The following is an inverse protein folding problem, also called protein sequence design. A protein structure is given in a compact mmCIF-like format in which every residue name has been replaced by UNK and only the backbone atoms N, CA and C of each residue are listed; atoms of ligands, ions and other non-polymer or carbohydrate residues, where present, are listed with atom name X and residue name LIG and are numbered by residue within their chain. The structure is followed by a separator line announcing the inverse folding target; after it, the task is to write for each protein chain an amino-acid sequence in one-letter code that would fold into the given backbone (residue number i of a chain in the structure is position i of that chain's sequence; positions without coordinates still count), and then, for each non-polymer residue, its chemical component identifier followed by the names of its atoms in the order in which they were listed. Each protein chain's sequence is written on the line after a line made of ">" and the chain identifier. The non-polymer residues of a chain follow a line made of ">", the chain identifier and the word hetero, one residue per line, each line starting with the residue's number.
data_IF_197010716987
#
_entry.id   IF_197010716987
#
_cell.length_a   1.000
_cell.length_b   1.000
_cell.length_c   1.000
_cell.angle_alpha   90.00
_cell.angle_beta   90.00
_cell.angle_gamma   90.00
#
_symmetry.space_group_name_H-M   'P 1'
#
loop_
_entity.id
_entity.type
_entity.pdbx_description
1 polymer ?
#
# COMPACT_ATOMS: atom_id res chain seq x y z
N UNK A 1 3.24 -20.56 15.41
CA UNK A 1 2.76 -19.84 16.85
C UNK A 1 2.05 -18.87 16.47
N UNK A 2 0.44 -18.45 16.57
CA UNK A 2 0.03 -16.97 16.35
C UNK A 2 -0.33 -16.78 18.15
N UNK A 3 -0.75 -15.74 18.20
CA UNK A 3 -1.21 -14.81 19.60
C UNK A 3 -2.55 -15.68 19.28
N UNK A 4 -3.59 -16.15 18.36
CA UNK A 4 -4.51 -16.92 18.38
C UNK A 4 -4.18 -18.43 18.94
N UNK A 5 -3.30 -18.94 18.97
CA UNK A 5 -3.27 -19.91 19.58
C UNK A 5 -2.67 -20.39 20.41
N UNK A 6 -2.46 -18.92 21.72
CA UNK A 6 -2.50 -19.01 23.18
C UNK A 6 -3.25 -19.54 23.78
N UNK A 7 -3.05 -20.46 25.01
CA UNK A 7 -4.27 -20.76 25.62
C UNK A 7 -5.09 -19.42 26.39
N UNK A 8 -5.80 -19.22 26.42
CA UNK A 8 -6.84 -18.14 26.78
C UNK A 8 -6.29 -16.55 26.59
N UNK A 9 -5.79 -16.46 25.21
CA UNK A 9 -6.10 -15.32 24.20
C UNK A 9 -7.27 -15.32 23.58
N UNK A 10 -7.98 -14.01 23.53
CA UNK A 10 -8.81 -13.75 22.96
C UNK A 10 -8.58 -12.66 21.90
N UNK A 11 -9.04 -12.71 20.34
CA UNK A 11 -8.90 -11.65 19.76
C UNK A 11 -9.83 -10.60 19.93
N UNK A 12 -9.68 -9.69 19.88
CA UNK A 12 -10.57 -8.52 20.22
C UNK A 12 -10.33 -7.11 18.81
N UNK A 13 -9.84 -7.79 17.97
CA UNK A 13 -9.27 -6.90 16.82
C UNK A 13 -8.44 -7.59 15.73
N UNK A 14 -9.05 -7.38 14.54
CA UNK A 14 -8.01 -7.60 13.59
C UNK A 14 -8.51 -6.38 12.21
N UNK A 15 -6.99 -6.11 11.61
CA UNK A 15 -7.15 -5.58 10.65
C UNK A 15 -8.21 -5.51 9.90
N UNK A 16 -8.65 -7.00 9.34
CA UNK A 16 -9.97 -7.32 8.23
C UNK A 16 -11.04 -6.32 8.42
N UNK A 17 -11.01 -5.64 9.79
CA UNK A 17 -12.44 -5.02 10.32
C UNK A 17 -12.20 -3.32 9.47
N UNK A 18 -10.98 -2.91 9.43
CA UNK A 18 -10.43 -1.61 8.37
C UNK A 18 -9.99 -1.83 7.39
N UNK A 19 -10.72 -2.29 6.46
CA UNK A 19 -9.96 -2.60 4.88
C UNK A 19 -9.85 -1.55 4.33
N UNK A 20 -8.53 -1.59 3.88
CA UNK A 20 -8.06 -0.05 2.91
C UNK A 20 -7.43 0.81 4.26
N UNK A 21 -7.43 0.96 5.62
CA UNK A 21 -6.52 1.69 6.25
C UNK A 21 -5.32 1.85 6.20
N UNK A 22 -4.81 0.44 6.27
CA UNK A 22 -3.44 0.11 6.55
C UNK A 22 -3.18 -0.61 4.91
N UNK A 23 -2.06 0.38 4.63
CA UNK A 23 -1.38 0.25 3.12
C UNK A 23 0.46 0.54 3.27
N UNK A 24 0.39 -0.77 2.68
CA UNK A 24 2.12 -0.30 2.20
C UNK A 24 2.26 0.29 1.13
N UNK A 25 3.26 1.25 1.34
CA UNK A 25 3.64 2.54 -0.50
C UNK A 25 4.62 2.58 -0.06
N UNK A 26 5.18 2.63 -1.50
CA UNK A 26 6.81 3.02 -2.21
C UNK A 26 6.50 4.68 -2.10
N UNK A 27 6.98 5.20 -1.76
CA UNK A 27 6.86 7.07 -1.33
C UNK A 27 8.15 7.32 -2.20
N UNK A 28 7.87 7.97 -3.07
CA UNK A 28 8.89 9.05 -3.83
C UNK A 28 8.59 10.58 -3.78
N UNK A 29 9.61 11.39 -3.91
CA UNK A 29 8.95 12.91 -3.50
C UNK A 29 8.98 13.12 -5.22
N UNK A 30 7.49 13.69 -5.14
CA UNK A 30 6.69 14.45 -6.66
C UNK A 30 7.77 15.11 -7.55
N UNK A 31 8.91 15.43 -7.18
CA UNK A 31 9.64 16.98 -8.33
C UNK A 31 10.43 15.73 -8.91
N UNK A 32 11.62 15.04 -8.00
CA UNK A 32 12.52 13.87 -8.53
C UNK A 32 11.60 13.31 -9.21
N UNK A 33 10.12 12.37 -9.01
CA UNK A 33 9.67 11.94 -10.28
C UNK A 33 9.50 12.46 -11.26
N UNK A 34 8.83 13.42 -11.66
CA UNK A 34 8.38 14.59 -12.43
C UNK A 34 9.75 14.75 -13.59
N UNK A 35 11.05 14.92 -12.83
CA UNK A 35 12.01 15.22 -13.25
C UNK A 35 12.88 13.80 -13.83
N UNK A 36 12.35 12.66 -13.74
CA UNK A 36 12.91 11.52 -13.85
C UNK A 36 12.07 10.40 -13.97
N UNK A 37 11.24 10.54 -15.19
CA UNK A 37 9.83 9.54 -15.31
C UNK A 37 10.84 7.96 -15.35
N UNK A 38 11.99 7.69 -16.08
CA UNK A 38 12.72 6.07 -15.75
C UNK A 38 12.41 5.68 -14.41
N UNK A 39 12.75 6.75 -13.36
CA UNK A 39 12.48 6.27 -12.48
C UNK A 39 11.77 5.61 -12.04
N UNK A 40 9.95 5.71 -12.17
CA UNK A 40 9.02 5.58 -11.79
C UNK A 40 8.48 4.53 -12.58
N UNK A 41 9.08 4.43 -13.74
CA UNK A 41 8.61 2.86 -14.89
C UNK A 41 9.98 1.86 -14.13
N UNK A 42 10.94 2.01 -13.80
CA UNK A 42 11.62 1.22 -13.27
C UNK A 42 11.56 0.62 -11.77
N UNK A 43 10.95 1.53 -10.47
CA UNK A 43 10.42 0.95 -9.52
C UNK A 43 9.40 0.16 -9.41
N UNK A 44 8.06 0.75 -10.98
CA UNK A 44 7.29 -0.02 -10.97
C UNK A 44 6.96 -1.25 -11.89
N UNK A 45 7.62 -1.55 -12.78
CA UNK A 45 8.53 -2.74 -13.89
C UNK A 45 9.00 -3.88 -12.59
N UNK A 46 10.03 -3.11 -11.85
CA UNK A 46 10.74 -4.20 -10.80
C UNK A 46 10.10 -5.00 -9.94
N UNK A 47 8.87 -3.83 -9.28
CA UNK A 47 8.16 -4.33 -8.27
C UNK A 47 6.88 -5.49 -9.06
N UNK A 48 6.04 -5.20 -10.43
CA UNK A 48 5.51 -6.10 -10.74
C UNK A 48 6.21 -7.44 -11.55
N UNK A 49 7.65 -7.27 -11.65
CA UNK A 49 7.98 -8.58 -11.92
C UNK A 49 8.27 -9.15 -10.66
N UNK A 50 9.09 -8.95 -9.79
CA UNK A 50 8.73 -9.54 -8.40
C UNK A 50 7.58 -10.02 -8.05
N UNK A 51 6.16 -8.88 -8.14
CA UNK A 51 5.09 -9.68 -7.53
C UNK A 51 4.33 -10.81 -8.40
N UNK A 52 5.01 -11.17 -9.53
CA UNK A 52 4.67 -11.98 -10.74
C UNK A 52 5.60 -13.25 -10.05
N UNK A 53 6.78 -13.09 -9.63
CA UNK A 53 7.61 -14.32 -9.02
C UNK A 53 6.93 -14.49 -8.12
N UNK A 54 6.53 -13.66 -6.91
CA UNK A 54 5.85 -14.05 -5.83
C UNK A 54 4.53 -14.54 -5.57
N UNK A 55 3.46 -13.94 -6.22
CA UNK A 55 2.30 -15.10 -6.76
C UNK A 55 2.66 -16.13 -7.65
N UNK A 56 3.39 -16.43 -7.72
CA UNK A 56 3.19 -17.49 -8.79
C UNK A 56 3.60 -19.27 -7.96
N UNK A 57 2.79 -20.60 -8.87
CA UNK A 57 3.02 -21.63 -8.02
C UNK A 57 3.80 -21.82 -8.93
N UNK A 58 5.13 -21.65 -8.73
CA UNK A 58 6.38 -22.16 -9.31
C UNK A 58 7.52 -22.82 -8.80
N UNK A 59 8.48 -23.29 -9.01
CA UNK A 59 9.69 -23.49 -8.28
C UNK A 59 10.32 -22.00 -7.86
N UNK A 60 10.66 -21.49 -8.98
CA UNK A 60 11.17 -19.56 -8.31
C UNK A 60 10.14 -19.29 -7.10
N UNK A 61 8.70 -19.21 -7.65
CA UNK A 61 8.12 -18.28 -6.57
C UNK A 61 8.29 -18.87 -4.83
N UNK A 62 8.39 -20.47 -4.88
CA UNK A 62 8.66 -21.19 -3.86
C UNK A 62 10.08 -20.74 -3.16
N UNK A 63 11.26 -20.32 -4.12
CA UNK A 63 12.48 -19.98 -3.54
C UNK A 63 12.03 -18.23 -3.27
N UNK A 64 11.33 -17.61 -3.99
CA UNK A 64 11.24 -16.22 -3.45
C UNK A 64 10.43 -16.14 -2.02
N UNK A 65 9.42 -16.93 -1.89
CA UNK A 65 8.54 -17.18 -1.28
C UNK A 65 9.10 -17.54 0.80
N UNK A 66 10.57 -18.35 0.26
CA UNK A 66 11.55 -19.26 0.92
C UNK A 66 12.35 -18.06 1.51
N UNK A 67 13.23 -17.42 0.42
CA UNK A 67 14.47 -16.58 0.76
C UNK A 67 13.55 -15.26 2.13
N UNK A 68 12.30 -14.77 1.44
CA UNK A 68 11.93 -13.66 1.81
C UNK A 68 10.68 -14.12 3.42
N UNK A 69 10.69 -15.48 3.29
CA UNK A 69 10.39 -16.04 4.86
C UNK A 69 11.58 -15.65 5.94
N UNK A 70 12.75 -16.28 5.39
CA UNK A 70 14.22 -15.86 5.88
C UNK A 70 14.29 -14.56 6.68
N UNK A 71 14.38 -13.73 5.77
CA UNK A 71 14.72 -12.47 5.50
C UNK A 71 13.71 -11.67 6.78
N UNK A 72 12.37 -12.27 6.51
CA UNK A 72 11.53 -11.67 7.53
C UNK A 72 11.40 -12.90 9.17
N UNK A 73 12.27 -13.39 9.57
CA UNK A 73 12.79 -14.10 10.11
C UNK A 73 11.98 -15.10 10.83
N UNK A 74 11.33 -15.84 9.36
CA UNK A 74 10.36 -17.16 9.95
C UNK A 74 11.22 -17.86 8.72
N UNK A 75 10.19 -18.58 8.09
CA UNK A 75 10.39 -19.97 6.78
C UNK A 75 9.53 -19.95 5.73
N UNK A 76 9.33 -20.33 4.98
CA UNK A 76 8.75 -20.04 3.73
C UNK A 76 6.97 -20.55 4.37
N UNK A 77 6.48 -20.95 4.53
CA UNK A 77 5.06 -21.70 5.52
C UNK A 77 4.87 -20.76 6.17
N UNK A 78 5.50 -20.05 7.37
CA UNK A 78 5.33 -18.75 7.74
C UNK A 78 5.03 -17.50 7.36
N UNK A 79 6.32 -17.36 6.29
CA UNK A 79 5.63 -15.79 5.12
C UNK A 79 4.27 -16.79 4.15
N UNK A 80 4.54 -17.91 3.60
CA UNK A 80 3.10 -17.78 3.34
C UNK A 80 1.26 -17.80 4.42
N UNK A 81 1.90 -17.98 4.92
CA UNK A 81 0.74 -17.97 6.38
C UNK A 81 0.69 -15.97 6.52
N UNK A 82 1.39 -15.33 6.18
CA UNK A 82 1.60 -14.10 5.93
C UNK A 82 0.76 -13.20 5.23
N UNK A 83 1.17 -13.79 3.90
CA UNK A 83 0.66 -13.16 2.97
C UNK A 83 -0.57 -14.13 2.82
N UNK A 84 -1.27 -14.74 3.09
CA UNK A 84 -2.83 -15.15 3.20
C UNK A 84 -3.58 -14.31 3.81
N UNK A 85 -3.04 -13.98 5.24
CA UNK A 85 -3.72 -12.76 5.60
C UNK A 85 -3.35 -11.60 5.08
N UNK A 86 -3.15 -11.07 4.04
CA UNK A 86 -2.70 -10.02 3.72
C UNK A 86 -3.45 -9.44 2.13
N UNK A 87 -4.52 -8.26 1.77
CA UNK A 87 -4.62 -7.90 0.27
C UNK A 87 -3.34 -7.55 -0.26
N UNK A 88 -2.68 -8.77 -0.75
CA UNK A 88 -1.94 -8.31 -2.21
C UNK A 88 -2.67 -7.70 -2.96
N UNK A 89 -2.07 -6.93 -3.77
CA UNK A 89 -2.01 -6.24 -5.37
C UNK A 89 -1.01 -7.25 -6.00
N UNK A 90 -1.10 -8.35 -6.52
CA UNK A 90 -0.28 -9.08 -7.50
C UNK A 90 -0.36 -8.68 -8.78
N UNK A 91 -1.56 -7.62 -9.47
CA UNK A 91 -1.34 -7.08 -10.86
C UNK A 91 -1.21 -5.56 -10.36
N UNK A 92 -0.96 -4.55 -11.96
CA UNK A 92 -0.91 -3.05 -12.33
C UNK A 92 -2.80 -2.94 -11.74
N UNK A 93 -3.35 -3.72 -12.59
CA UNK A 93 -4.73 -3.20 -12.66
C UNK A 93 -5.78 -3.59 -11.18
N UNK A 94 -5.41 -4.00 -10.29
CA UNK A 94 -5.64 -4.45 -9.12
C UNK A 94 -5.55 -3.59 -8.10
N UNK A 95 -4.18 -2.85 -8.56
CA UNK A 95 -3.94 -1.19 -7.49
C UNK A 95 -4.48 -0.05 -7.76
N UNK A 96 -4.87 -0.25 -9.47
CA UNK A 96 -5.05 1.02 -10.22
C UNK A 96 -6.86 0.99 -9.35
N UNK A 97 -7.50 -0.11 -9.51
CA UNK A 97 -8.57 -0.43 -8.89
C UNK A 97 -9.10 0.07 -7.87
N UNK A 98 -8.41 -0.07 -6.70
CA UNK A 98 -8.15 0.16 -5.12
C UNK A 98 -8.22 1.34 -4.97
N UNK A 99 -6.71 1.71 -5.69
CA UNK A 99 -6.86 2.92 -5.50
C UNK A 99 -7.57 4.24 -5.86
N UNK A 100 -7.89 4.14 -7.15
CA UNK A 100 -9.22 5.20 -7.74
C UNK A 100 -10.41 4.68 -6.82
N UNK A 101 -10.53 3.51 -6.05
CA UNK A 101 -12.18 3.08 -5.21
C UNK A 101 -12.50 4.15 -4.30
N UNK A 102 -13.53 4.05 -4.11
CA UNK A 102 -14.50 4.73 -2.78
C UNK A 102 -13.95 4.21 -1.68
N UNK A 103 -13.78 3.34 -1.65
CA UNK A 103 -12.91 2.86 -0.01
C UNK A 103 -11.22 3.02 0.09
N UNK A 104 -10.60 3.26 -0.64
CA UNK A 104 -9.49 3.67 -0.45
C UNK A 104 -9.24 5.20 -0.23
N UNK A 105 -10.30 6.09 -0.69
CA UNK A 105 -10.63 7.44 -0.43
C UNK A 105 -11.38 7.44 1.16
N UNK A 106 -12.39 6.64 0.99
CA UNK A 106 -12.85 6.82 2.46
C UNK A 106 -12.27 6.24 3.48
N UNK A 107 -11.53 5.25 3.64
CA UNK A 107 -10.15 5.10 4.32
C UNK A 107 -8.79 5.89 4.63
N UNK A 108 -8.82 6.75 3.87
CA UNK A 108 -7.86 7.74 3.95
C UNK A 108 -8.22 9.30 4.79
N UNK A 109 -10.11 9.25 4.77
CA UNK A 109 -10.09 10.08 5.07
C UNK A 109 -10.67 10.01 6.64
N UNK A 110 -10.95 8.51 6.83
CA UNK A 110 -10.94 8.07 7.63
C UNK A 110 -9.75 8.51 8.92
N UNK A 111 -8.12 7.60 8.12
CA UNK A 111 -7.23 8.34 8.82
C UNK A 111 -7.03 9.11 8.99
N UNK A 112 -7.05 10.62 8.03
CA UNK A 112 -6.58 11.98 8.32
C UNK A 112 -7.60 12.64 9.64
N UNK A 113 -8.97 12.13 9.62
CA UNK A 113 -9.73 12.38 10.71
C UNK A 113 -9.30 11.82 11.71
N UNK A 114 -8.89 10.42 12.43
CA UNK A 114 -8.08 10.03 14.03
C UNK A 114 -7.04 10.59 13.60
N UNK A 115 -6.17 10.81 12.36
CA UNK A 115 -5.20 11.46 12.98
C UNK A 115 -4.84 13.04 13.87
N UNK A 116 -5.68 14.05 13.05
CA UNK A 116 -6.07 14.92 13.89
C UNK A 116 -6.71 14.92 15.06
N UNK A 117 -7.64 13.99 15.58
CA UNK A 117 -8.36 13.43 17.10
C UNK A 117 -7.20 13.00 17.70
N UNK A 118 -5.93 12.36 16.93
CA UNK A 118 -5.02 12.16 18.04
C UNK A 118 -4.00 12.88 17.88
N UNK A 119 -4.04 14.13 17.58
CA UNK A 119 -2.98 14.88 17.94
C UNK A 119 -2.11 14.66 16.67
N UNK A 120 -1.89 13.57 15.56
CA UNK A 120 -0.44 12.67 14.70
C UNK A 120 -0.02 13.85 13.63
N UNK A 121 -1.24 14.60 13.21
CA UNK A 121 -0.61 15.64 11.72
C UNK A 121 0.34 16.59 12.11
N UNK A 122 0.93 16.72 13.30
CA UNK A 122 2.02 17.94 13.64
C UNK A 122 1.55 18.53 14.54
N UNK A 123 2.45 19.86 15.61
CA UNK A 123 1.99 21.02 16.14
C UNK A 123 1.75 21.87 14.80
N UNK A 124 0.45 22.14 15.03
CA UNK A 124 0.06 23.33 14.32
C UNK A 124 -1.51 23.02 13.16
N UNK A 125 -1.72 21.73 13.01
CA UNK A 125 -3.00 21.48 12.76
C UNK A 125 -3.30 22.19 13.26
N UNK A 126 -4.82 22.90 12.32
CA UNK A 126 -5.53 23.28 12.63
C UNK A 126 -7.23 22.91 12.72
N UNK A 127 -7.19 21.49 11.97
CA UNK A 127 -8.08 20.59 11.14
C UNK A 127 -7.40 19.36 10.58
N UNK A 128 -8.04 18.22 10.20
CA UNK A 128 -7.83 17.42 9.76
C UNK A 128 -7.37 17.40 7.87
N UNK A 129 -7.96 18.75 7.51
CA UNK A 129 -8.13 19.03 6.05
C UNK A 129 -6.16 20.10 6.15
N UNK A 130 -5.48 19.78 7.25
CA UNK A 130 -4.32 20.53 7.02
C UNK A 130 -3.17 19.97 6.10
N UNK A 131 -3.56 18.98 5.81
CA UNK A 131 -2.72 18.12 4.84
C UNK A 131 -3.90 17.93 3.50
N UNK A 132 -2.89 18.82 2.35
CA UNK A 132 -3.67 18.27 0.84
C UNK A 132 -3.22 16.55 0.26
N UNK A 133 -4.41 15.41 0.03
CA UNK A 133 -3.97 14.49 -0.54
C UNK A 133 -4.73 14.04 -1.98
N UNK A 134 -4.09 13.79 -2.71
CA UNK A 134 -4.61 13.65 -4.49
C UNK A 134 -5.14 12.44 -4.52
N UNK A 135 -5.75 12.00 -4.83
CA UNK A 135 -6.68 10.80 -5.50
C UNK A 135 -6.68 10.78 -7.29
N UNK A 136 -6.43 9.54 -7.74
CA UNK A 136 -6.80 9.59 -9.02
C UNK A 136 -8.55 10.17 -9.61
N UNK A 137 -8.39 10.81 -11.05
CA UNK A 137 -9.62 12.02 -11.17
C UNK A 137 -10.02 12.72 -10.81
N UNK A 138 -8.77 13.60 -10.31
CA UNK A 138 -8.99 15.18 -9.71
C UNK A 138 -9.63 14.87 -8.17
N UNK A 139 -9.73 13.99 -7.66
CA UNK A 139 -10.36 13.95 -6.22
C UNK A 139 -9.11 14.65 -4.99
N UNK A 140 -9.75 15.68 -4.13
CA UNK A 140 -9.22 15.62 -2.72
C UNK A 140 -9.49 15.62 -1.39
N UNK A 141 -8.75 15.18 -0.52
CA UNK A 141 -9.46 15.68 0.62
C UNK A 141 -8.13 16.75 0.82
N UNK A 142 -8.64 17.24 1.62
CA UNK A 142 -7.88 18.35 2.65
C UNK A 142 -7.56 19.87 1.64
N UNK A 143 -6.73 20.32 1.94
CA UNK A 143 -6.50 21.38 1.51
C UNK A 143 -5.72 21.42 0.09
N UNK A 144 -6.22 21.61 -0.74
CA UNK A 144 -5.10 22.03 -2.06
C UNK A 144 -4.43 23.03 -1.67
N UNK A 145 -3.99 23.81 -1.44
CA UNK A 145 -3.09 24.51 -1.51
C UNK A 145 -1.82 24.13 -0.66
N UNK A 146 -1.72 22.96 -0.31
CA UNK A 146 -0.78 22.69 0.57
C UNK A 146 -0.73 20.55 0.41
N UNK A 147 -1.01 20.52 -0.42
CA UNK A 147 -0.96 18.86 -1.45
C UNK A 147 0.32 18.26 -0.97
N UNK A 148 0.15 17.14 0.09
CA UNK A 148 1.61 16.73 0.41
C UNK A 148 1.88 15.14 0.07
N UNK A 149 0.79 14.52 -0.57
CA UNK A 149 0.49 13.33 -0.91
C UNK A 149 -0.16 12.80 -1.92
N UNK A 150 0.57 11.99 -2.67
CA UNK A 150 -0.32 12.02 -4.17
C UNK A 150 -0.67 10.58 -4.31
N UNK A 151 -2.10 9.84 -4.43
CA UNK A 151 -1.91 8.84 -4.89
C UNK A 151 -1.50 8.85 -6.64
N UNK A 152 -0.74 8.44 -7.22
CA UNK A 152 -0.63 8.25 -8.81
C UNK A 152 -0.36 7.14 -9.09
N UNK A 153 -1.49 6.68 -9.88
CA UNK A 153 -1.54 5.47 -10.77
C UNK A 153 -0.42 5.94 -12.45
N UNK A 154 -0.05 6.57 -12.59
CA UNK A 154 0.47 7.00 -13.61
C UNK A 154 1.28 5.38 -14.35
N UNK A 155 2.55 5.02 -13.49
CA UNK A 155 3.56 4.37 -13.69
C UNK A 155 2.65 2.77 -13.84
N UNK A 156 1.45 2.77 -12.98
CA UNK A 156 1.17 1.43 -13.04
C UNK A 156 0.01 1.14 -14.18
N UNK A 157 -0.33 2.12 -14.54
CA UNK A 157 -1.13 2.60 -15.72
C UNK A 157 -0.40 2.06 -16.79
N UNK A 158 1.06 2.35 -17.31
CA UNK A 158 2.13 1.79 -17.98
C UNK A 158 2.40 0.50 -18.13
N UNK A 159 2.06 0.27 -17.27
CA UNK A 159 2.31 -1.53 -16.61
C UNK A 159 1.51 -2.12 -16.79
N UNK A 160 -0.14 -2.06 -16.63
CA UNK A 160 -1.70 -2.73 -17.60
C UNK A 160 -1.08 -2.84 -18.49
N UNK A 161 -1.02 -1.49 -19.20
CA UNK A 161 -0.95 -1.13 -20.80
C UNK A 161 0.64 -2.49 -21.48
N UNK A 162 1.06 -2.31 -21.03
CA UNK A 162 2.21 -3.49 -21.31
C UNK A 162 3.38 -2.38 -22.21
N UNK A 163 2.79 -0.80 -21.37
CA UNK A 163 4.04 -0.07 -21.71
C UNK A 163 5.44 0.31 -20.96
N UNK A 164 5.64 -0.12 -20.35
CA UNK A 164 6.82 0.33 -19.70
C UNK A 164 8.31 -0.14 -20.31
#
# INVERSE_FOLDING_TARGET
>A
STVAETPGAHEIFDSSQIPGHIKDLTLVNTETLKANPALGKALVGAWYEMMADLGADTAKGREVRAYLGEASGTGREGYEAQLDGMKMFYTPDAAIDFISSDQAYEAMDSVRQFSFEKGLLGEGAASADFVGIEFPGDRILGDESNLNLRFDTTYMQMAADGAL
#
